data_IF_859746554302
#
_entry.id   IF_859746554302
#
_cell.length_a   1.000
_cell.length_b   1.000
_cell.length_c   1.000
_cell.angle_alpha   90.00
_cell.angle_beta   90.00
_cell.angle_gamma   90.00
#
_symmetry.space_group_name_H-M   'P 1'
#
loop_
_entity.id
_entity.type
_entity.pdbx_description
1 polymer ?
#
# COMPACT_ATOMS: atom_id res chain seq x y z
N UNK A 1 -7.83 -2.68 17.63
CA UNK A 1 -8.18 -1.93 16.58
C UNK A 1 -6.64 -2.04 15.61
N UNK A 2 -7.28 -1.97 14.14
CA UNK A 2 -6.57 -2.24 13.13
C UNK A 2 -6.15 -0.63 12.60
N UNK A 3 -4.75 -0.97 12.00
CA UNK A 3 -4.15 0.55 11.08
C UNK A 3 -3.64 -0.01 10.24
N UNK A 4 -3.63 0.75 9.00
CA UNK A 4 -3.54 0.06 7.69
C UNK A 4 -1.90 0.84 7.15
N UNK A 5 -1.40 0.33 6.51
CA UNK A 5 -0.42 1.53 5.58
C UNK A 5 -1.18 1.04 4.10
N UNK A 6 -0.93 1.91 3.55
CA UNK A 6 -1.37 2.13 2.14
C UNK A 6 -0.67 2.85 0.89
N UNK A 7 -0.24 2.42 -0.22
CA UNK A 7 0.33 2.73 -1.09
C UNK A 7 0.12 4.17 -1.33
N UNK A 8 0.61 5.39 -1.65
CA UNK A 8 0.53 6.24 -2.44
C UNK A 8 -0.05 6.13 -3.52
N UNK A 9 0.14 5.18 -4.35
CA UNK A 9 -0.23 5.30 -5.81
C UNK A 9 -1.50 4.47 -5.62
N UNK A 10 -2.75 3.77 -4.99
CA UNK A 10 -3.58 3.37 -4.83
C UNK A 10 -4.47 4.89 -4.35
N UNK A 11 -3.79 5.61 -3.56
CA UNK A 11 -4.50 6.75 -2.54
C UNK A 11 -4.59 7.97 -4.07
N UNK A 12 -3.96 8.24 -5.46
CA UNK A 12 -3.52 8.92 -5.69
C UNK A 12 -4.97 8.74 -7.11
N UNK A 13 -4.86 7.17 -7.68
CA UNK A 13 -5.61 6.80 -8.63
C UNK A 13 -6.91 6.31 -7.81
N UNK A 14 -7.78 6.87 -6.85
CA UNK A 14 -8.21 6.06 -5.91
C UNK A 14 -8.75 4.60 -6.22
N UNK A 15 -8.34 3.88 -5.55
CA UNK A 15 -8.25 2.21 -6.14
C UNK A 15 -9.68 2.08 -5.30
N UNK A 16 -10.05 1.08 -5.52
CA UNK A 16 -10.36 -0.02 -4.85
C UNK A 16 -9.75 -0.13 -3.25
N UNK A 17 -8.87 -0.16 -3.78
CA UNK A 17 -7.60 -0.72 -2.21
C UNK A 17 -7.68 0.17 -1.45
N UNK A 18 -7.66 1.82 -1.88
CA UNK A 18 -7.59 2.60 -0.91
C UNK A 18 -9.14 3.11 -0.18
N UNK A 19 -10.24 2.83 -1.18
CA UNK A 19 -11.61 3.54 -0.60
C UNK A 19 -12.20 2.04 0.91
N UNK A 20 -11.60 1.01 0.20
CA UNK A 20 -11.85 0.03 1.41
C UNK A 20 -11.04 0.29 2.84
N UNK A 21 -9.51 1.03 2.06
CA UNK A 21 -8.31 1.02 3.56
C UNK A 21 -9.13 1.95 4.41
N UNK A 22 -9.72 3.41 4.01
CA UNK A 22 -10.35 4.59 4.29
C UNK A 22 -11.85 4.07 4.78
N UNK A 23 -12.34 3.37 4.15
CA UNK A 23 -13.78 3.01 4.74
C UNK A 23 -13.27 2.13 6.21
N UNK A 24 -12.37 1.01 6.48
CA UNK A 24 -12.26 0.11 7.16
C UNK A 24 -11.23 0.23 8.20
N UNK A 25 -10.39 0.69 7.41
CA UNK A 25 -9.04 1.28 8.98
C UNK A 25 -9.50 2.12 10.13
N UNK A 26 -8.86 2.36 11.06
CA UNK A 26 -9.02 3.05 12.14
C UNK A 26 -8.15 4.11 11.49
N UNK A 27 -7.07 4.06 11.55
CA UNK A 27 -5.91 4.72 10.56
C UNK A 27 -5.82 4.55 9.79
N UNK A 28 -5.70 5.11 8.28
CA UNK A 28 -4.60 4.66 7.11
C UNK A 28 -3.35 5.66 7.34
N UNK A 29 -2.11 4.89 7.25
CA UNK A 29 -0.71 5.78 7.31
C UNK A 29 -0.37 5.42 5.68
N UNK A 30 0.04 6.20 4.99
CA UNK A 30 0.65 6.31 3.33
C UNK A 30 1.80 7.56 3.21
N UNK A 31 2.75 7.15 2.67
CA UNK A 31 4.05 7.59 2.53
C UNK A 31 3.47 9.15 1.88
N UNK A 32 4.28 10.24 2.34
CA UNK A 32 3.99 11.73 1.49
C UNK A 32 5.17 11.40 1.20
N UNK A 33 5.98 12.34 0.08
CA UNK A 33 7.45 12.43 -0.40
C UNK A 33 7.78 13.78 0.01
N UNK A 34 8.50 13.50 1.35
CA UNK A 34 9.11 14.57 2.10
C UNK A 34 10.73 15.23 1.87
N UNK A 35 11.05 16.13 1.34
CA UNK A 35 12.52 16.59 1.59
C UNK A 35 13.03 15.77 2.65
N UNK A 36 14.10 15.00 2.27
CA UNK A 36 14.74 14.36 3.53
C UNK A 36 16.19 15.25 4.09
N UNK A 37 16.52 15.13 5.44
CA UNK A 37 17.47 16.20 6.64
C UNK A 37 18.15 16.59 5.53
N UNK A 38 18.94 15.45 4.84
CA UNK A 38 20.63 15.00 4.54
C UNK A 38 20.63 16.46 2.86
N UNK A 39 19.26 16.04 2.45
CA UNK A 39 19.18 16.26 1.45
C UNK A 39 19.29 18.57 1.10
N UNK A 40 19.89 19.28 1.11
CA UNK A 40 20.11 20.42 0.56
C UNK A 40 19.04 21.46 0.98
N UNK A 41 19.09 21.95 2.05
CA UNK A 41 17.93 23.45 2.55
C UNK A 41 16.95 23.76 1.76
N UNK A 42 16.07 21.98 1.73
CA UNK A 42 14.66 22.25 1.84
C UNK A 42 14.24 21.62 3.04
N UNK A 43 14.58 21.18 3.86
CA UNK A 43 14.70 20.33 5.19
C UNK A 43 14.18 21.43 5.55
N UNK A 44 12.30 21.51 6.81
CA UNK A 44 11.75 22.80 7.28
C UNK A 44 11.21 23.60 6.47
N UNK A 45 10.70 23.56 5.09
CA UNK A 45 10.48 24.61 4.54
C UNK A 45 8.78 23.52 4.21
N UNK A 46 7.80 24.44 4.62
CA UNK A 46 6.05 23.71 4.41
C UNK A 46 5.95 23.33 3.46
N UNK A 47 4.88 22.21 3.22
CA UNK A 47 4.72 21.26 2.19
C UNK A 47 4.26 22.52 0.90
N UNK A 48 3.82 23.75 1.55
CA UNK A 48 2.67 24.84 0.69
C UNK A 48 4.52 25.70 -0.10
N UNK A 49 5.19 25.62 0.80
CA UNK A 49 6.52 26.32 0.07
C UNK A 49 7.27 25.37 -0.86
N UNK A 50 7.52 24.34 -0.21
CA UNK A 50 7.39 23.36 -1.39
C UNK A 50 6.81 23.18 -2.90
N UNK A 51 5.47 23.18 -2.70
CA UNK A 51 4.94 23.18 -4.08
C UNK A 51 4.93 24.56 -4.94
N UNK A 52 5.27 25.23 -4.36
CA UNK A 52 5.36 26.79 -4.78
C UNK A 52 6.72 26.97 -5.92
N UNK A 53 7.88 25.83 -5.32
CA UNK A 53 8.91 25.56 -6.04
C UNK A 53 8.89 24.46 -7.13
N UNK A 54 7.85 23.44 -6.75
CA UNK A 54 8.43 22.21 -7.82
C UNK A 54 6.51 22.09 -8.53
N UNK A 55 6.68 22.07 -9.59
CA UNK A 55 5.36 22.44 -10.23
C UNK A 55 4.62 20.91 -10.37
N UNK A 56 5.68 20.13 -10.40
CA UNK A 56 5.21 18.18 -10.61
C UNK A 56 4.43 18.20 -9.03
N UNK A 57 4.97 18.53 -7.94
CA UNK A 57 4.46 18.33 -6.48
C UNK A 57 3.51 19.10 -5.77
N UNK A 58 3.32 20.48 -6.74
CA UNK A 58 1.87 20.93 -6.49
C UNK A 58 0.95 19.87 -7.15
N UNK A 59 0.75 19.67 -8.25
CA UNK A 59 0.16 18.94 -9.15
C UNK A 59 -0.17 17.40 -7.89
N UNK A 60 1.02 17.14 -7.73
CA UNK A 60 0.41 15.78 -6.74
C UNK A 60 -0.31 16.35 -5.40
N UNK A 61 -0.07 17.19 -4.87
CA UNK A 61 -0.73 17.68 -3.78
C UNK A 61 -2.48 18.08 -4.05
N UNK A 62 -2.11 18.94 -5.25
CA UNK A 62 -3.70 19.26 -5.58
C UNK A 62 -4.49 18.02 -6.19
N UNK A 63 -3.84 17.06 -6.80
CA UNK A 63 -4.40 15.60 -7.13
C UNK A 63 -5.02 14.95 -5.56
N UNK A 64 -4.46 15.18 -4.59
CA UNK A 64 -5.03 14.42 -3.06
C UNK A 64 -6.04 15.52 -2.18
N UNK A 65 -6.79 16.58 -3.27
CA UNK A 65 -7.21 17.60 -2.45
C UNK A 65 -8.25 16.85 -1.51
N UNK A 66 -9.36 16.08 -2.55
CA UNK A 66 -10.25 15.06 -2.21
C UNK A 66 -10.31 14.77 -0.79
N UNK A 67 -9.09 14.40 -0.32
CA UNK A 67 -8.77 13.64 1.13
C UNK A 67 -8.58 14.55 2.24
N UNK A 68 -8.72 15.87 1.81
CA UNK A 68 -8.43 16.71 2.97
C UNK A 68 -9.00 16.51 4.38
N UNK A 69 -10.58 16.68 4.20
CA UNK A 69 -11.28 15.77 5.60
C UNK A 69 -10.44 14.61 5.82
N UNK A 70 -9.98 13.59 5.38
CA UNK A 70 -9.70 12.29 5.93
C UNK A 70 -8.26 12.76 6.96
N UNK A 71 -7.70 14.04 6.69
CA UNK A 71 -6.30 14.01 6.90
C UNK A 71 -7.08 15.03 8.56
N UNK A 72 -7.94 15.79 7.94
CA UNK A 72 -8.35 16.62 9.46
C UNK A 72 -8.96 16.22 10.26
N UNK A 73 -9.68 14.61 10.26
CA UNK A 73 -10.27 13.70 10.73
C UNK A 73 -9.33 12.60 11.65
N UNK A 74 -8.62 12.44 11.11
CA UNK A 74 -6.91 11.93 11.86
C UNK A 74 -7.62 10.29 11.12
N UNK A 75 -7.68 10.09 9.88
CA UNK A 75 -8.00 8.88 9.35
C UNK A 75 -6.73 8.39 8.58
N UNK A 76 -6.63 9.79 7.81
CA UNK A 76 -5.46 9.33 6.74
C UNK A 76 -4.45 10.11 7.37
N UNK A 77 -3.29 9.58 7.44
CA UNK A 77 -2.42 10.30 7.97
C UNK A 77 -0.74 9.96 7.45
N UNK A 78 0.54 10.76 7.64
CA UNK A 78 2.08 10.63 6.94
C UNK A 78 2.91 10.12 7.83
N UNK A 79 2.46 9.69 9.27
CA UNK A 79 3.10 9.14 9.94
C UNK A 79 2.66 8.64 10.93
N UNK A 80 3.63 7.35 11.69
CA UNK A 80 3.02 6.12 12.59
C UNK A 80 3.77 7.02 14.06
N UNK A 81 2.98 6.78 14.87
CA UNK A 81 3.90 7.23 16.03
C UNK A 81 5.25 7.58 15.65
N UNK A 82 4.94 9.27 15.40
CA UNK A 82 5.83 10.10 15.00
C UNK A 82 6.93 9.43 13.90
N UNK A 83 6.85 8.61 13.05
CA UNK A 83 7.89 7.86 11.78
C UNK A 83 7.10 7.94 10.87
N UNK A 84 7.98 7.69 9.70
CA UNK A 84 7.41 7.99 8.39
C UNK A 84 7.68 6.76 7.52
N UNK A 85 7.35 6.33 6.61
CA UNK A 85 7.72 5.38 5.67
C UNK A 85 8.74 5.66 4.69
N UNK A 86 9.08 6.75 4.65
CA UNK A 86 10.55 7.69 3.68
C UNK A 86 11.76 7.20 3.94
N UNK A 87 11.72 7.22 4.94
CA UNK A 87 12.99 6.34 5.67
C UNK A 87 13.39 4.72 5.28
N UNK A 88 12.45 4.37 5.68
CA UNK A 88 12.01 2.95 4.77
C UNK A 88 11.93 2.63 3.59
N UNK A 89 11.75 3.20 2.86
CA UNK A 89 12.34 3.01 1.09
C UNK A 89 13.60 4.01 0.80
N UNK A 90 13.96 4.55 1.79
CA UNK A 90 15.63 5.25 1.45
C UNK A 90 16.62 3.58 1.85
N UNK A 91 16.01 2.85 3.22
CA UNK A 91 17.21 1.58 3.76
C UNK A 91 16.41 0.84 2.56
N UNK A 92 15.27 0.50 2.04
CA UNK A 92 15.33 -0.65 0.83
C UNK A 92 16.52 0.00 -0.25
N UNK A 93 16.27 0.86 -0.54
CA UNK A 93 17.40 1.62 -1.97
C UNK A 93 19.07 1.19 -1.51
N UNK A 94 19.33 1.43 -0.72
CA UNK A 94 20.43 0.67 -0.07
C UNK A 94 20.44 -1.03 0.13
N UNK A 95 19.47 -1.34 0.89
CA UNK A 95 19.42 -2.80 0.74
C UNK A 95 19.87 -3.27 -0.55
N UNK A 96 18.58 -3.26 -2.04
CA UNK A 96 18.89 -3.58 -3.38
C UNK A 96 20.31 -3.47 -3.23
N UNK A 97 21.21 -2.15 -3.11
CA UNK A 97 22.49 -1.83 -3.26
C UNK A 97 23.62 -2.76 -3.09
N UNK A 98 23.49 -3.17 -2.10
CA UNK A 98 24.72 -3.72 -1.14
C UNK A 98 23.98 -5.38 -1.56
N UNK A 99 22.73 -6.25 -1.06
CA UNK A 99 22.66 -7.23 -0.77
C UNK A 99 22.87 -8.08 -2.22
N UNK A 100 23.36 -9.39 -2.39
CA UNK A 100 23.98 -9.83 -3.18
C UNK A 100 22.54 -10.86 -3.89
N UNK A 101 21.12 -11.42 -3.32
CA UNK A 101 20.29 -11.31 -3.68
C UNK A 101 19.75 -10.80 -4.19
N UNK A 102 19.80 -9.53 -4.51
CA UNK A 102 19.09 -8.08 -5.03
C UNK A 102 20.04 -7.67 -5.98
N UNK A 103 21.04 -8.04 -6.70
CA UNK A 103 21.46 -7.50 -7.98
C UNK A 103 21.26 -7.31 -9.02
N UNK A 104 19.97 -8.29 -9.53
CA UNK A 104 19.41 -8.10 -10.60
C UNK A 104 18.35 -7.00 -10.73
N UNK A 105 18.22 -5.95 -9.63
CA UNK A 105 17.31 -4.84 -9.38
C UNK A 105 17.90 -3.74 -9.69
N UNK A 106 19.37 -3.88 -9.06
CA UNK A 106 20.30 -2.13 -9.10
C UNK A 106 20.49 -1.42 -10.11
N UNK A 107 20.31 -2.03 -11.51
CA UNK A 107 20.08 -1.41 -12.87
C UNK A 107 19.03 -0.21 -13.06
N UNK A 108 17.91 -0.90 -12.35
CA UNK A 108 17.06 0.08 -12.14
C UNK A 108 16.62 1.35 -11.02
N UNK A 109 17.66 1.35 -9.90
CA UNK A 109 17.59 2.16 -9.00
C UNK A 109 18.15 3.49 -9.66
N UNK A 110 17.83 4.42 -9.32
CA UNK A 110 18.18 6.10 -10.20
C UNK A 110 18.90 6.95 -9.21
N UNK A 111 20.09 6.16 -9.01
CA UNK A 111 20.51 6.83 -8.20
C UNK A 111 20.80 8.94 -8.47
N UNK A 112 21.11 8.71 -10.14
CA UNK A 112 21.60 10.21 -10.24
C UNK A 112 20.00 10.93 -10.46
N UNK A 113 19.38 10.42 -10.11
CA UNK A 113 17.84 11.10 -10.32
C UNK A 113 17.46 12.02 -8.89
N UNK A 114 18.07 11.30 -7.66
CA UNK A 114 17.70 11.32 -6.68
C UNK A 114 18.81 12.63 -5.50
N UNK A 115 19.70 13.03 -6.84
CA UNK A 115 21.16 13.91 -6.18
C UNK A 115 20.70 15.17 -5.25
N UNK A 116 19.47 15.85 -5.33
CA UNK A 116 19.21 16.66 -4.91
C UNK A 116 17.65 16.24 -4.79
N UNK A 117 17.00 17.26 -3.46
CA UNK A 117 15.72 17.06 -2.86
C UNK A 117 14.82 17.60 -3.66
N UNK A 118 14.93 18.86 -5.04
CA UNK A 118 14.06 19.02 -5.85
C UNK A 118 13.78 17.91 -6.79
N UNK A 119 14.91 17.62 -7.40
CA UNK A 119 14.81 16.16 -8.34
C UNK A 119 14.16 15.23 -7.90
N UNK A 120 14.20 14.41 -6.33
CA UNK A 120 13.53 13.85 -5.64
C UNK A 120 12.01 13.96 -5.88
N UNK A 121 11.74 14.93 -4.94
CA UNK A 121 10.63 15.41 -5.23
C UNK A 121 9.93 15.26 -6.09
N UNK A 122 10.16 15.64 -7.45
CA UNK A 122 9.69 16.10 -8.68
C UNK A 122 9.67 14.75 -9.37
N UNK A 123 10.76 13.77 -9.25
CA UNK A 123 10.47 12.25 -9.63
C UNK A 123 9.61 11.77 -9.08
N UNK A 124 9.92 11.78 -7.70
CA UNK A 124 8.24 10.79 -7.41
C UNK A 124 6.83 11.28 -7.21
N UNK A 125 6.59 12.58 -7.16
CA UNK A 125 5.18 13.25 -7.73
C UNK A 125 5.27 12.62 -9.38
N UNK A 126 5.76 13.11 -10.24
CA UNK A 126 6.05 12.76 -11.34
C UNK A 126 5.17 10.92 -11.55
N UNK A 127 6.05 9.94 -10.71
CA UNK A 127 5.52 8.93 -10.75
C UNK A 127 4.44 8.94 -10.27
N UNK A 128 4.18 9.11 -9.07
CA UNK A 128 2.74 9.10 -8.37
C UNK A 128 1.15 9.48 -9.29
N UNK A 129 1.72 10.39 -9.83
CA UNK A 129 0.72 11.20 -10.75
C UNK A 129 0.49 10.36 -12.27
N UNK A 130 1.42 9.20 -12.45
CA UNK A 130 1.19 8.66 -13.30
C UNK A 130 1.03 6.94 -13.04
N UNK A 131 0.84 7.08 -11.74
CA UNK A 131 0.53 5.11 -11.31
C UNK A 131 1.44 4.47 -11.13
N UNK A 132 2.73 4.65 -10.96
CA UNK A 132 4.29 3.93 -10.61
C UNK A 132 4.44 3.11 -11.54
N UNK A 133 4.63 3.94 -12.69
CA UNK A 133 5.27 3.23 -13.80
C UNK A 133 6.47 2.94 -13.94
N UNK A 134 7.29 3.62 -13.18
CA UNK A 134 8.65 3.46 -13.24
C UNK A 134 8.85 2.34 -11.81
N UNK A 135 9.87 1.34 -12.42
CA UNK A 135 10.09 0.67 -11.15
C UNK A 135 11.16 0.43 -10.88
N UNK A 136 12.12 1.66 -11.06
CA UNK A 136 13.31 2.58 -9.70
C UNK A 136 12.76 3.30 -8.53
N UNK A 137 11.25 3.47 -8.88
CA UNK A 137 10.56 4.68 -7.78
C UNK A 137 9.93 3.64 -6.98
N UNK A 138 8.72 3.02 -8.17
CA UNK A 138 7.50 2.22 -7.13
C UNK A 138 8.25 1.19 -6.71
N UNK A 139 9.45 0.16 -6.97
CA UNK A 139 9.61 -0.86 -5.99
C UNK A 139 9.88 -0.37 -4.86
N UNK A 140 11.15 0.87 -4.54
CA UNK A 140 11.69 0.95 -2.88
C UNK A 140 10.41 1.75 -2.05
N UNK A 141 9.16 2.70 -3.04
CA UNK A 141 8.83 3.06 -2.01
C UNK A 141 7.33 1.48 -1.64
N UNK A 142 7.09 0.85 -2.72
CA UNK A 142 6.43 0.00 -1.97
C UNK A 142 7.16 -1.68 -0.96
N UNK A 143 8.10 -1.45 -1.14
CA UNK A 143 9.13 -2.38 -0.31
C UNK A 143 9.29 -1.77 0.74
N UNK A 144 9.01 -0.03 0.65
CA UNK A 144 9.43 0.55 2.11
C UNK A 144 8.51 0.48 2.66
N UNK A 145 7.38 0.36 2.01
CA UNK A 145 5.83 0.79 2.86
C UNK A 145 5.71 -0.97 3.44
N UNK A 146 6.06 -1.82 3.11
CA UNK A 146 5.79 -3.08 3.41
C UNK A 146 6.87 -3.63 4.77
N UNK A 147 8.16 -2.52 4.79
CA UNK A 147 9.15 -2.83 5.76
C UNK A 147 8.41 -1.83 7.19
N UNK A 148 7.85 -0.58 6.30
CA UNK A 148 7.27 -0.15 7.64
C UNK A 148 6.35 -0.32 8.04
N UNK A 149 5.08 -0.81 7.66
CA UNK A 149 4.46 -2.28 7.77
C UNK A 149 5.00 -2.83 8.90
N UNK A 150 6.02 -3.89 8.69
CA UNK A 150 5.82 -4.98 9.30
C UNK A 150 6.90 -4.74 10.74
N UNK A 151 7.80 -3.32 11.02
CA UNK A 151 7.98 -2.28 12.04
C UNK A 151 7.31 -2.39 12.90
N UNK A 152 6.08 -1.40 12.26
CA UNK A 152 4.54 -1.07 12.65
C UNK A 152 3.62 -1.74 13.59
N UNK A 153 3.51 -3.06 13.17
CA UNK A 153 2.40 -3.76 13.09
C UNK A 153 1.13 -3.24 12.25
N UNK A 154 1.85 -2.38 11.22
CA UNK A 154 0.35 -2.47 10.61
C UNK A 154 -0.24 -3.20 9.10
N UNK A 155 -1.19 -3.45 8.63
CA UNK A 155 -1.66 -4.33 8.03
C UNK A 155 -1.12 -3.30 6.52
N UNK A 156 -1.23 -4.43 5.63
CA UNK A 156 -0.91 -3.24 4.10
C UNK A 156 -2.07 -3.87 2.98
N UNK A 157 -2.30 -2.24 2.86
CA UNK A 157 -3.46 -2.75 1.31
C UNK A 157 -3.22 -2.78 0.13
N UNK A 158 -3.20 -3.97 -0.41
CA UNK A 158 -2.83 -4.34 -1.71
C UNK A 158 -3.79 -4.17 -2.95
N UNK A 159 -3.84 -3.47 -4.13
CA UNK A 159 -4.82 -3.79 -5.36
C UNK A 159 -4.63 -5.07 -5.64
N UNK A 160 -5.41 -5.49 -6.60
CA UNK A 160 -5.65 -6.90 -7.44
C UNK A 160 -3.85 -6.94 -8.33
N UNK A 161 -3.47 -7.72 -8.46
CA UNK A 161 -1.92 -7.69 -9.61
C UNK A 161 -2.15 -7.67 -10.45
N UNK A 162 -1.57 -6.74 -11.08
CA UNK A 162 -1.53 -6.62 -12.57
C UNK A 162 -0.27 -6.51 -13.54
N UNK A 163 0.57 -6.58 -12.54
CA UNK A 163 1.87 -6.97 -13.22
C UNK A 163 2.76 -8.41 -13.00
N UNK A 164 3.43 -8.64 -13.27
CA UNK A 164 4.28 -10.10 -13.37
C UNK A 164 5.00 -9.90 -11.70
N UNK A 165 5.34 -8.97 -11.36
CA UNK A 165 6.33 -8.85 -10.09
C UNK A 165 4.84 -9.20 -8.79
N UNK A 166 3.26 -8.77 -9.23
CA UNK A 166 2.26 -8.44 -8.10
C UNK A 166 2.06 -9.87 -8.15
N UNK A 167 2.13 -10.82 -9.43
CA UNK A 167 1.52 -12.32 -9.84
C UNK A 167 2.24 -13.07 -8.97
N UNK A 168 4.32 -12.62 -9.07
CA UNK A 168 4.74 -13.68 -8.29
C UNK A 168 4.83 -13.40 -6.97
N UNK A 169 4.32 -11.97 -6.41
CA UNK A 169 4.12 -11.63 -4.92
C UNK A 169 2.61 -12.30 -4.38
N UNK A 170 1.98 -13.19 -5.04
CA UNK A 170 0.54 -13.92 -4.79
C UNK A 170 1.48 -15.16 -4.62
N UNK A 171 2.49 -15.79 -5.16
CA UNK A 171 2.87 -17.30 -5.19
C UNK A 171 3.66 -17.06 -3.56
N UNK A 172 4.02 -15.77 -2.62
CA UNK A 172 4.49 -15.64 -1.49
C UNK A 172 3.13 -15.56 -0.81
N UNK A 173 2.14 -15.09 -1.33
CA UNK A 173 1.04 -15.55 -0.04
C UNK A 173 0.78 -16.21 0.67
N UNK A 174 0.63 -16.30 1.76
CA UNK A 174 -0.41 -17.51 2.85
C UNK A 174 -1.29 -16.99 3.05
N UNK A 175 -2.16 -17.82 2.66
CA UNK A 175 -4.13 -17.32 2.68
C UNK A 175 -4.15 -17.64 4.43
N UNK A 176 -4.81 -16.59 5.17
CA UNK A 176 -5.45 -16.43 6.37
C UNK A 176 -7.28 -16.71 6.58
N UNK A 177 -7.64 -16.31 5.25
CA UNK A 177 -9.18 -15.62 5.27
C UNK A 177 -9.46 -15.06 4.40
N UNK A 178 -10.68 -14.79 4.00
CA UNK A 178 -11.31 -14.07 3.03
C UNK A 178 -12.56 -13.38 3.13
N UNK A 179 -13.52 -12.55 2.95
CA UNK A 179 -14.68 -11.77 3.07
C UNK A 179 -14.96 -11.27 2.04
N UNK A 180 -16.23 -10.59 2.21
CA UNK A 180 -16.60 -9.48 0.90
C UNK A 180 -17.26 -8.32 1.59
N UNK A 181 -16.95 -7.31 1.38
CA UNK A 181 -17.45 -5.94 1.80
C UNK A 181 -17.76 -4.70 0.85
N UNK A 182 -19.03 -4.00 1.40
CA UNK A 182 -19.46 -3.27 0.67
C UNK A 182 -18.93 -1.81 0.44
N UNK A 183 -18.40 -1.37 -0.63
CA UNK A 183 -17.40 0.07 -0.78
C UNK A 183 -18.03 0.93 -1.48
N UNK A 184 -17.89 2.34 -1.46
CA UNK A 184 -18.28 3.33 -2.23
C UNK A 184 -17.00 3.41 -3.33
N UNK A 185 -16.93 3.00 -4.84
CA UNK A 185 -15.45 3.31 -5.31
C UNK A 185 -15.48 4.79 -5.81
N UNK A 186 -13.94 5.02 -5.33
CA UNK A 186 -14.43 6.94 -6.00
C UNK A 186 -15.17 8.45 -5.07
N UNK A 187 -15.34 7.31 -3.84
CA UNK A 187 -16.09 8.31 -2.93
C UNK A 187 -15.09 9.44 -2.61
N UNK A 188 -16.10 10.40 -2.50
CA UNK A 188 -15.44 11.90 -1.75
C UNK A 188 -15.06 11.26 -0.13
N UNK A 189 -14.54 12.29 0.36
CA UNK A 189 -13.84 12.08 1.92
C UNK A 189 -14.98 12.86 3.07
N UNK A 190 -16.10 13.05 2.64
CA UNK A 190 -17.36 13.29 3.32
C UNK A 190 -17.87 11.79 3.44
N UNK A 191 -18.29 11.67 2.10
CA UNK A 191 -18.84 10.14 2.10
C UNK A 191 -18.81 9.15 2.56
N UNK A 192 -16.94 9.38 2.49
CA UNK A 192 -16.37 8.14 3.38
C UNK A 192 -16.49 8.32 4.92
N UNK A 193 -16.20 9.16 5.45
CA UNK A 193 -16.38 9.44 6.78
C UNK A 193 -18.30 9.84 7.31
N UNK A 194 -19.13 10.04 6.45
CA UNK A 194 -20.51 9.77 6.99
C UNK A 194 -20.58 8.03 6.65
N UNK A 195 -19.84 7.22 5.75
CA UNK A 195 -19.96 5.84 5.46
C UNK A 195 -19.33 5.04 7.21
N UNK A 196 -18.23 5.30 7.67
CA UNK A 196 -18.13 5.06 8.80
C UNK A 196 -18.78 5.24 9.92
N UNK A 197 -19.30 6.50 10.25
CA UNK A 197 -20.05 6.79 11.46
C UNK A 197 -21.52 6.18 11.44
N UNK A 198 -21.82 5.66 10.07
CA UNK A 198 -23.17 5.01 9.92
C UNK A 198 -23.07 3.54 10.58
N UNK A 199 -21.83 3.14 9.71
CA UNK A 199 -21.05 1.20 10.50
C UNK A 199 -20.70 1.43 11.47
N UNK A 200 -20.00 1.82 12.21
CA UNK A 200 -19.03 2.54 13.33
C UNK A 200 -19.03 1.27 14.20
N UNK A 201 -20.43 0.27 14.06
CA UNK A 201 -20.44 -0.86 14.95
C UNK A 201 -19.97 -2.11 14.43
N UNK A 202 -20.03 -2.43 13.34
CA UNK A 202 -20.22 -3.30 12.68
C UNK A 202 -18.57 -3.01 11.68
N UNK A 203 -18.46 -1.93 11.55
CA UNK A 203 -16.80 -1.64 11.00
C UNK A 203 -15.87 -2.44 12.37
N UNK A 204 -16.25 -1.89 13.48
CA UNK A 204 -15.32 -2.04 14.79
C UNK A 204 -15.69 -3.56 15.12
N UNK A 205 -16.95 -4.28 15.25
CA UNK A 205 -16.43 -5.74 15.31
C UNK A 205 -15.77 -6.52 14.02
N UNK A 206 -15.56 -5.97 12.69
CA UNK A 206 -14.60 -6.65 11.41
C UNK A 206 -13.40 -5.64 12.12
N UNK A 207 -13.09 -4.99 12.59
CA UNK A 207 -11.58 -4.61 12.52
C UNK A 207 -10.90 -5.66 14.03
N UNK A 208 -11.61 -5.71 14.93
CA UNK A 208 -11.17 -6.43 16.23
C UNK A 208 -11.62 -8.01 15.69
N UNK A 209 -11.69 -8.35 14.93
CA UNK A 209 -11.63 -10.05 14.38
C UNK A 209 -9.95 -10.10 13.15
N UNK A 210 -9.58 -9.11 12.43
CA UNK A 210 -8.89 -8.34 11.41
C UNK A 210 -7.68 -8.34 12.42
N UNK A 211 -7.51 -7.79 13.64
CA UNK A 211 -6.58 -7.54 14.71
C UNK A 211 -6.48 -8.88 15.47
N UNK A 212 -7.04 -9.64 15.72
CA UNK A 212 -6.87 -11.13 16.39
C UNK A 212 -5.91 -12.09 14.84
N UNK A 213 -6.42 -12.20 14.20
CA UNK A 213 -6.17 -12.98 13.00
C UNK A 213 -4.55 -12.31 12.74
N UNK A 214 -4.53 -10.51 12.30
CA UNK A 214 -3.22 -10.07 12.31
C UNK A 214 -2.16 -10.45 13.42
N UNK A 215 -2.47 -10.45 14.44
CA UNK A 215 -1.66 -10.75 15.79
C UNK A 215 -1.15 -12.57 15.67
N UNK A 216 -2.48 -12.85 15.37
CA UNK A 216 -2.02 -14.43 15.44
C UNK A 216 -0.74 -15.04 14.41
N UNK A 217 -1.45 -14.34 13.37
CA UNK A 217 -0.36 -14.58 12.04
C UNK A 217 0.87 -13.97 11.56
N UNK A 218 1.51 -13.21 12.79
CA UNK A 218 2.78 -12.45 12.72
C UNK A 218 3.32 -12.57 13.75
N UNK A 219 2.77 -13.50 15.11
CA UNK A 219 3.62 -13.81 15.96
C UNK A 219 4.62 -14.89 15.65
N UNK A 220 6.01 -15.02 16.24
CA UNK A 220 6.86 -15.28 15.60
C UNK A 220 7.22 -16.73 16.73
N UNK A 221 6.30 -17.20 18.04
CA UNK A 221 5.79 -18.45 18.40
C UNK A 221 5.14 -19.33 17.66
N UNK A 222 3.90 -18.85 16.87
CA UNK A 222 3.39 -19.51 15.97
C UNK A 222 3.87 -19.65 14.27
N UNK A 223 4.71 -20.83 14.61
CA UNK A 223 5.76 -21.01 13.70
C UNK A 223 5.25 -22.52 13.09
N UNK A 224 4.57 -23.39 14.07
CA UNK A 224 4.36 -24.60 13.93
C UNK A 224 2.40 -25.22 14.19
N UNK A 225 1.76 -24.11 14.23
CA UNK A 225 0.47 -24.23 14.55
C UNK A 225 -0.49 -23.96 13.10
N UNK A 226 -1.81 -23.65 13.27
CA UNK A 226 -2.20 -23.03 12.14
C UNK A 226 -2.51 -21.65 12.51
N UNK A 227 -2.46 -20.77 11.46
CA UNK A 227 -2.44 -19.22 11.57
C UNK A 227 -3.58 -18.52 11.96
N UNK A 228 -4.76 -19.21 11.90
CA UNK A 228 -6.03 -18.91 11.69
C UNK A 228 -6.85 -19.91 12.65
N UNK A 229 -7.55 -19.80 13.64
CA UNK A 229 -8.44 -20.27 14.38
C UNK A 229 -9.63 -20.77 13.69
N UNK A 230 -10.69 -22.09 13.66
CA UNK A 230 -11.70 -22.03 13.63
C UNK A 230 -12.96 -21.00 14.17
N UNK A 231 -12.70 -20.40 15.35
CA UNK A 231 -13.29 -19.09 16.10
C UNK A 231 -12.98 -18.24 14.80
N UNK A 232 -11.80 -17.75 14.65
CA UNK A 232 -11.57 -16.72 14.35
C UNK A 232 -12.33 -16.63 12.59
N UNK A 233 -12.19 -18.07 11.83
CA UNK A 233 -13.47 -17.75 10.39
C UNK A 233 -14.99 -17.63 10.82
N UNK A 234 -15.19 -18.04 12.16
CA UNK A 234 -16.71 -18.16 12.35
C UNK A 234 -17.39 -16.31 12.58
N UNK A 235 -16.07 -15.78 13.57
CA UNK A 235 -16.17 -14.44 13.71
C UNK A 235 -15.85 -13.77 12.88
N UNK A 236 -15.10 -13.74 11.50
CA UNK A 236 -15.29 -12.67 10.59
C UNK A 236 -16.06 -12.91 9.51
N UNK A 237 -16.31 -14.33 9.35
CA UNK A 237 -17.97 -14.61 8.58
C UNK A 237 -18.84 -13.83 9.37
N UNK A 238 -19.32 -13.70 10.30
CA UNK A 238 -20.32 -13.09 11.03
C UNK A 238 -20.54 -11.57 11.14
N UNK A 239 -19.17 -11.25 11.52
CA UNK A 239 -18.86 -9.74 11.64
C UNK A 239 -19.43 -9.24 9.88
N UNK A 240 -18.34 -10.05 8.77
CA UNK A 240 -19.04 -9.40 7.89
C UNK A 240 -20.28 -9.70 7.31
N UNK A 241 -20.98 -10.41 7.89
CA UNK A 241 -22.53 -10.89 7.62
C UNK A 241 -23.32 -9.74 8.21
N UNK A 242 -23.12 -8.98 9.08
CA UNK A 242 -23.86 -8.23 9.81
C UNK A 242 -23.23 -6.49 8.98
N UNK A 243 -22.01 -6.60 8.68
CA UNK A 243 -21.70 -5.26 8.02
C UNK A 243 -22.67 -5.20 6.79
N UNK A 244 -22.60 -6.30 6.10
CA UNK A 244 -23.50 -6.44 4.65
C UNK A 244 -25.08 -5.89 4.89
N UNK A 245 -25.30 -6.64 5.97
CA UNK A 245 -27.05 -6.65 6.47
C UNK A 245 -27.26 -5.11 6.94
N UNK A 246 -26.31 -4.61 7.39
CA UNK A 246 -26.86 -3.68 8.26
C UNK A 246 -26.23 -2.18 7.22
N UNK A 247 -25.46 -2.03 5.80
CA UNK A 247 -25.41 -1.65 4.93
C UNK A 247 -26.79 -1.28 3.82
N UNK A 248 -27.15 -2.29 3.64
CA UNK A 248 -28.18 -2.89 2.71
C UNK A 248 -29.47 -1.76 3.42
N UNK A 249 -30.01 -2.19 4.42
CA UNK A 249 -30.60 -1.66 5.45
C UNK A 249 -30.64 -0.09 5.40
N UNK A 250 -29.06 0.47 5.10
CA UNK A 250 -28.82 1.52 5.08
C UNK A 250 -28.49 2.21 4.47
N UNK A 251 -28.42 1.73 3.33
CA UNK A 251 -27.85 1.97 1.35
C UNK A 251 -28.56 3.43 1.38
N UNK A 252 -30.10 3.86 1.19
CA UNK A 252 -30.36 5.28 1.41
C UNK A 252 -29.95 6.34 1.86
N UNK A 253 -29.76 6.41 3.40
CA UNK A 253 -29.19 7.10 4.23
C UNK A 253 -27.81 7.67 3.50
N UNK A 254 -26.73 6.44 3.30
CA UNK A 254 -25.71 6.44 3.08
C UNK A 254 -25.24 6.93 1.52
N UNK A 255 -26.79 7.18 0.76
CA UNK A 255 -26.73 8.36 -0.26
C UNK A 255 -27.17 9.11 -0.48
N UNK A 256 -27.63 9.66 0.56
CA UNK A 256 -28.25 11.06 0.91
C UNK A 256 -27.34 11.85 1.00
N UNK A 257 -27.90 13.15 0.10
CA UNK A 257 -26.75 14.49 -0.28
C UNK A 257 -25.95 13.73 -1.23
N UNK A 258 -25.89 12.52 -2.21
CA UNK A 258 -24.37 12.30 -3.06
C UNK A 258 -24.77 13.08 -4.47
N UNK A 259 -25.59 13.80 -4.84
CA UNK A 259 -26.03 15.16 -5.50
C UNK A 259 -24.59 15.88 -5.58
N UNK A 260 -24.09 16.44 -4.12
CA UNK A 260 -23.27 17.37 -4.20
C UNK A 260 -22.00 16.93 -3.78
N UNK A 261 -21.83 15.31 -4.16
CA UNK A 261 -20.24 14.54 -4.39
C UNK A 261 -19.58 15.51 -5.61
N UNK A 262 -18.47 15.53 -5.60
CA UNK A 262 -17.51 16.06 -6.77
C UNK A 262 -17.52 14.77 -7.62
N UNK A 263 -17.55 13.74 -7.22
CA UNK A 263 -18.08 12.26 -8.28
C UNK A 263 -18.89 11.47 -7.96
N UNK A 264 -19.74 11.32 -8.71
CA UNK A 264 -20.75 10.12 -8.75
C UNK A 264 -20.69 9.29 -8.12
N UNK A 265 -21.62 9.06 -7.47
CA UNK A 265 -21.30 7.84 -5.92
C UNK A 265 -21.57 6.54 -6.90
N UNK A 266 -20.87 5.81 -6.62
CA UNK A 266 -20.44 4.18 -7.22
C UNK A 266 -20.38 3.19 -6.14
N UNK A 267 -21.30 2.33 -6.32
CA UNK A 267 -21.34 1.33 -5.29
C UNK A 267 -20.74 0.12 -5.97
N UNK A 268 -19.86 -0.52 -5.24
CA UNK A 268 -19.25 -1.66 -5.53
C UNK A 268 -19.33 -3.01 -4.28
N UNK A 269 -18.89 -4.08 -4.45
CA UNK A 269 -18.40 -4.84 -3.54
C UNK A 269 -16.60 -5.12 -3.33
N UNK A 270 -16.07 -5.41 -3.25
CA UNK A 270 -15.06 -5.81 -2.41
C UNK A 270 -14.66 -7.23 -2.37
N UNK A 271 -14.39 -8.25 -2.81
CA UNK A 271 -13.19 -9.22 -2.20
C UNK A 271 -12.24 -9.07 -1.62
N UNK A 272 -11.80 -9.77 0.25
CA UNK A 272 -10.73 -8.98 0.24
C UNK A 272 -10.04 -10.62 0.69
N UNK A 273 -9.16 -11.05 0.31
CA UNK A 273 -8.02 -11.70 0.89
C UNK A 273 -7.22 -11.12 2.20
N UNK A 274 -7.29 -11.96 3.17
CA UNK A 274 -6.44 -11.98 4.23
C UNK A 274 -5.32 -12.52 4.00
N UNK A 275 -3.90 -11.94 3.75
CA UNK A 275 -2.63 -12.97 3.65
C UNK A 275 -1.46 -12.81 4.61
N UNK A 276 -0.72 -13.48 4.82
CA UNK A 276 0.69 -13.70 5.20
C UNK A 276 1.40 -13.25 3.91
N UNK A 277 2.59 -12.18 4.17
CA UNK A 277 3.49 -12.07 3.28
C UNK A 277 5.01 -12.18 4.10
N UNK A 278 5.94 -12.63 3.89
CA UNK A 278 7.15 -12.25 3.97
C UNK A 278 7.62 -10.62 4.45
N UNK A 279 8.64 -9.98 4.68
CA UNK A 279 8.75 -8.61 4.60
C UNK A 279 9.21 -8.16 3.55
N UNK A 280 10.32 -9.12 2.59
CA UNK A 280 10.84 -8.63 2.06
C UNK A 280 9.84 -9.24 0.62
N UNK A 281 8.60 -9.15 0.41
CA UNK A 281 7.67 -10.25 -0.26
C UNK A 281 7.98 -9.20 -2.00
N UNK A 282 7.61 -7.83 -1.57
CA UNK A 282 7.98 -6.91 -3.04
C UNK A 282 9.36 -6.81 -3.97
N UNK A 283 9.95 -7.41 -2.92
CA UNK A 283 12.02 -7.62 -3.52
C UNK A 283 11.84 -8.51 -4.29
N UNK A 284 11.71 -9.70 -3.04
CA UNK A 284 12.03 -11.18 -3.88
C UNK A 284 10.87 -11.75 -4.82
N UNK A 285 9.64 -11.11 -5.26
CA UNK A 285 8.87 -11.24 -6.27
C UNK A 285 9.37 -10.29 -7.17
N UNK A 286 10.31 -9.19 -7.12
CA UNK A 286 10.19 -8.07 -8.56
C UNK A 286 11.64 -9.06 -9.10
N UNK A 287 12.64 -9.53 -7.85
CA UNK A 287 13.97 -10.55 -8.43
C UNK A 287 12.89 -11.40 -9.43
N UNK A 288 12.47 -12.72 -8.50
CA UNK A 288 11.49 -13.78 -9.18
C UNK A 288 10.68 -13.52 -10.77
N UNK A 289 10.26 -11.91 -10.71
CA UNK A 289 9.83 -11.49 -12.07
C UNK A 289 10.73 -11.27 -13.08
N UNK A 290 11.57 -10.31 -12.64
CA UNK A 290 13.03 -10.31 -13.69
C UNK A 290 13.66 -11.79 -14.33
N UNK A 291 13.76 -12.38 -13.22
CA UNK A 291 14.07 -13.76 -13.97
C UNK A 291 13.33 -14.05 -14.47
N UNK A 292 11.75 -14.74 -14.48
CA UNK A 292 10.93 -15.14 -15.13
C UNK A 292 10.53 -14.39 -16.58
N UNK A 293 10.53 -13.05 -16.66
CA UNK A 293 10.78 -12.36 -17.88
C UNK A 293 11.75 -12.72 -18.98
N UNK A 294 13.15 -12.70 -18.11
CA UNK A 294 14.33 -12.97 -18.74
C UNK A 294 14.44 -14.32 -19.05
N UNK A 295 14.55 -15.04 -19.58
CA UNK A 295 15.22 -16.32 -20.52
C UNK A 295 16.52 -15.81 -20.56
N UNK A 296 17.08 -14.54 -19.95
CA UNK A 296 18.39 -13.91 -20.32
C UNK A 296 19.31 -14.02 -18.95
N UNK A 297 20.50 -14.11 -19.41
CA UNK A 297 21.79 -14.98 -18.41
C UNK A 297 21.70 -14.05 -17.79
N UNK A 298 21.68 -13.99 -16.38
CA UNK A 298 21.80 -13.24 -15.37
C UNK A 298 23.29 -14.35 -14.65
N UNK A 299 24.04 -13.83 -14.96
CA UNK A 299 25.10 -14.58 -14.51
C UNK A 299 24.56 -15.23 -12.97
N UNK A 300 24.23 -16.17 -12.77
CA UNK A 300 24.47 -17.31 -11.51
C UNK A 300 25.87 -16.75 -11.25
N UNK A 301 25.98 -16.30 -10.33
CA UNK A 301 27.47 -16.05 -9.82
C UNK A 301 27.75 -17.68 -9.12
N UNK A 302 28.01 -18.48 -10.54
CA UNK A 302 29.21 -19.62 -10.23
C UNK A 302 30.16 -18.89 -11.02
N UNK A 303 30.71 -18.85 -9.28
CA UNK A 303 32.07 -18.71 -9.11
C UNK A 303 32.84 -18.23 -7.24
N UNK A 304 32.03 -19.11 -6.84
CA UNK A 304 32.53 -19.02 -4.94
C UNK A 304 33.74 -19.40 -5.32
N UNK A 305 34.72 -18.16 -5.42
CA UNK A 305 36.24 -18.19 -4.84
C UNK A 305 36.44 -16.53 -5.47
N UNK A 306 36.67 -16.14 -4.07
CA UNK A 306 38.44 -14.78 -3.65
C UNK A 306 37.72 -13.50 -4.64
N UNK A 307 36.82 -13.15 -3.99
CA UNK A 307 36.77 -11.68 -3.39
C UNK A 307 37.06 -11.32 -1.96
N UNK A 308 38.05 -11.50 -1.06
CA UNK A 308 37.08 -11.30 0.75
C UNK A 308 37.04 -9.59 0.68
N UNK A 309 35.81 -9.90 0.04
CA UNK A 309 34.96 -8.28 0.87
C UNK A 309 35.50 -8.95 2.43
N UNK A 310 35.95 -7.98 2.77
CA UNK A 310 36.03 -8.08 4.36
C UNK A 310 34.37 -7.84 4.54
N UNK A 311 33.64 -8.77 5.25
CA UNK A 311 32.04 -8.96 5.63
C UNK A 311 32.17 -8.10 6.55
N UNK A 312 32.04 -6.64 6.54
CA UNK A 312 30.97 -5.69 7.17
C UNK A 312 30.06 -6.44 7.73
N UNK A 313 29.64 -6.41 9.08
CA UNK A 313 28.88 -7.24 9.95
C UNK A 313 27.70 -7.12 8.89
N UNK A 314 26.89 -8.43 8.10
CA UNK A 314 25.70 -7.53 7.35
C UNK A 314 24.50 -6.89 8.91
N UNK A 315 24.59 -5.68 8.36
CA UNK A 315 23.87 -4.69 9.27
C UNK A 315 21.90 -5.32 9.28
N UNK A 316 22.01 -5.96 10.52
CA UNK A 316 21.33 -6.85 10.95
C UNK A 316 19.81 -6.09 10.70
N UNK A 317 19.35 -6.00 9.94
CA UNK A 317 17.85 -5.80 9.29
C UNK A 317 16.72 -6.18 10.23
N UNK A 318 16.54 -5.34 11.05
CA UNK A 318 15.37 -5.70 12.45
C UNK A 318 14.18 -5.95 11.77
N UNK A 319 14.06 -6.38 10.71
CA UNK A 319 12.96 -6.59 10.13
C UNK A 319 13.26 -8.22 9.46
N UNK A 320 14.21 -8.58 9.45
CA UNK A 320 14.32 -9.55 8.62
C UNK A 320 13.72 -10.78 9.48
N UNK A 321 13.10 -11.50 8.26
CA UNK A 321 12.81 -12.77 8.78
C UNK A 321 11.42 -12.95 9.76
N UNK A 322 10.65 -11.46 9.19
CA UNK A 322 9.11 -11.09 10.04
C UNK A 322 8.50 -11.39 8.77
N UNK A 323 7.28 -11.37 9.06
CA UNK A 323 6.11 -11.19 8.24
C UNK A 323 4.84 -9.93 8.72
N UNK A 324 4.51 -9.88 7.45
CA UNK A 324 3.17 -8.75 7.95
C UNK A 324 1.92 -9.34 6.88
N UNK A 325 0.84 -9.00 7.68
CA UNK A 325 -0.67 -9.38 6.96
C UNK A 325 -0.81 -8.07 5.89
N UNK A 326 -1.28 -8.71 4.60
CA UNK A 326 -1.82 -7.52 3.66
C UNK A 326 -3.27 -7.84 3.68
N UNK A 327 -3.90 -7.14 2.80
CA UNK A 327 -5.27 -7.18 2.74
C UNK A 327 -5.46 -7.13 0.97
N UNK A 328 -5.27 -7.82 0.44
CA UNK A 328 -5.98 -8.28 -0.99
C UNK A 328 -7.29 -7.73 -1.55
N UNK A 329 -7.07 -6.12 -2.41
CA UNK A 329 -8.57 -5.67 -2.59
C UNK A 329 -8.78 -6.25 -3.96
N UNK A 330 -10.31 -7.04 -4.09
CA UNK A 330 -10.14 -6.97 -5.74
C UNK A 330 -11.86 -6.50 -5.94
N UNK A 331 -12.41 -6.10 -6.31
CA UNK A 331 -13.64 -5.42 -6.58
C UNK A 331 -14.31 -6.51 -7.60
N UNK A 332 -15.32 -7.05 -7.02
CA UNK A 332 -16.49 -8.00 -7.53
C UNK A 332 -17.17 -7.08 -8.79
N UNK A 333 -17.14 -7.50 -9.93
CA UNK A 333 -18.07 -7.46 -10.77
C UNK A 333 -18.66 -5.90 -11.04
N UNK A 334 -17.78 -5.09 -11.49
CA UNK A 334 -18.03 -4.52 -12.63
C UNK A 334 -18.02 -4.86 -13.82
N UNK A 335 -18.52 -5.29 -14.66
CA UNK A 335 -18.26 -5.45 -16.00
C UNK A 335 -17.76 -4.29 -16.31
N UNK A 336 -16.06 -4.40 -17.08
CA UNK A 336 -15.61 -3.15 -17.72
C UNK A 336 -16.43 -2.38 -18.56
N UNK A 337 -17.04 -1.35 -18.56
CA UNK A 337 -17.38 -0.57 -19.60
C UNK A 337 -16.61 0.60 -19.58
N UNK A 338 -15.30 0.22 -19.42
CA UNK A 338 -14.48 1.53 -19.77
C UNK A 338 -13.18 0.75 -21.07
N UNK A 339 -14.00 0.74 -22.27
CA UNK A 339 -13.33 0.38 -23.10
C UNK A 339 -13.78 0.90 -24.71
N UNK A 340 -15.30 1.26 -24.64
CA UNK A 340 -15.73 2.24 -25.94
C UNK A 340 -16.52 3.79 -25.82
N UNK A 341 -15.38 4.91 -25.02
CA UNK A 341 -15.11 6.25 -25.22
C UNK A 341 -14.23 6.26 -26.18
N UNK A 342 -14.28 6.15 -27.35
CA UNK A 342 -13.54 6.71 -28.49
C UNK A 342 -14.79 7.80 -28.62
N UNK A 343 -14.04 9.33 -28.76
CA UNK A 343 -14.84 10.07 -29.26
C UNK A 343 -15.36 10.09 -30.44
N UNK A 344 -15.68 10.20 -31.08
CA UNK A 344 -16.81 10.37 -32.68
C UNK A 344 -15.63 12.09 -32.97
N UNK A 345 -14.99 12.08 -33.76
CA UNK A 345 -14.48 13.06 -34.68
C UNK A 345 -15.79 13.86 -34.54
N UNK A 346 -15.53 15.10 -34.68
CA UNK A 346 -16.47 16.07 -35.34
C UNK A 346 -15.19 16.92 -35.92
#
# INVERSE_FOLDING_TARGET
>A
MIDLALSPYHLTSREPAAMLSLALARRVVTMIPTPTDDAGGLAGFSATQIAKAIPSYRKFVESWAWSTRLWDDNVLLASHRGQTAVDDMWAVTEHIEHEAKLLALRPFLKHDTFADPASYLHAVAADLLKGGPDPGISLPVVAGLDRFATRMNLLVARSRPQSLAQQAELKLAESLCSFAMPVFVQASADRLLHYRAELSRELAALREVLASIAKGATDPRNSDGPLVSRDDFADMHDASAQLQEQYAAGIENLRDDSDNDDVRLIEGFVTISVVRLPWDAALTSSVNAFAAAGNAKVPLAADTNAIATEQLPALHDGVSGRHFVSLLVKPMGQAVRAANLRSPRY
#
